data_IF_896860647014
#
_entry.id   IF_896860647014
#
_cell.length_a   1.000
_cell.length_b   1.000
_cell.length_c   1.000
_cell.angle_alpha   90.00
_cell.angle_beta   90.00
_cell.angle_gamma   90.00
#
_symmetry.space_group_name_H-M   'P 1'
#
loop_
_entity.id
_entity.type
_entity.pdbx_description
1 polymer ?
#
# COMPACT_ATOMS: atom_id res chain seq x y z
N UNK A 1 -3.03 -26.83 -20.71
CA UNK A 1 -3.30 -25.05 -20.58
C UNK A 1 -5.02 -25.73 -19.75
N UNK A 2 -5.35 -25.57 -20.46
CA UNK A 2 -7.47 -25.24 -20.11
C UNK A 2 -7.17 -25.59 -18.21
N UNK A 3 -7.22 -26.39 -17.85
CA UNK A 3 -7.11 -27.18 -16.84
C UNK A 3 -6.84 -26.29 -15.99
N UNK A 4 -5.30 -25.71 -15.79
CA UNK A 4 -4.56 -25.04 -14.96
C UNK A 4 -5.17 -23.54 -15.21
N UNK A 5 -5.58 -22.82 -16.23
CA UNK A 5 -6.31 -21.67 -16.25
C UNK A 5 -7.80 -21.67 -15.47
N UNK A 6 -8.51 -22.81 -15.84
CA UNK A 6 -9.51 -23.34 -14.86
C UNK A 6 -9.11 -23.16 -13.51
N UNK A 7 -8.15 -24.10 -12.75
CA UNK A 7 -8.00 -24.33 -11.45
C UNK A 7 -7.73 -22.50 -10.85
N UNK A 8 -7.00 -21.84 -11.88
CA UNK A 8 -6.36 -20.35 -11.06
C UNK A 8 -7.61 -19.38 -11.13
N UNK A 9 -8.26 -19.73 -11.95
CA UNK A 9 -9.28 -19.42 -12.58
C UNK A 9 -10.49 -19.21 -10.92
N UNK A 10 -11.06 -20.66 -10.35
CA UNK A 10 -11.52 -20.67 -9.72
C UNK A 10 -11.00 -20.52 -7.98
N UNK A 11 -9.62 -20.85 -7.98
CA UNK A 11 -8.91 -20.51 -6.83
C UNK A 11 -8.77 -18.59 -6.58
N UNK A 12 -9.19 -18.26 -7.45
CA UNK A 12 -9.12 -16.32 -7.60
C UNK A 12 -10.92 -15.97 -7.14
N UNK A 13 -11.48 -16.77 -7.58
CA UNK A 13 -12.68 -16.59 -7.50
C UNK A 13 -13.24 -16.85 -6.14
N UNK A 14 -12.96 -18.19 -5.35
CA UNK A 14 -12.42 -18.49 -3.65
C UNK A 14 -11.94 -17.27 -3.23
N UNK A 15 -10.75 -16.71 -2.94
CA UNK A 15 -9.79 -15.49 -2.43
C UNK A 15 -10.66 -14.38 -2.54
N UNK A 16 -11.20 -14.19 -3.61
CA UNK A 16 -12.52 -12.84 -4.01
C UNK A 16 -13.52 -13.17 -2.99
N UNK A 17 -14.07 -14.12 -3.23
CA UNK A 17 -15.26 -14.72 -2.16
C UNK A 17 -15.20 -14.10 -0.56
N UNK A 18 -14.30 -15.00 -0.29
CA UNK A 18 -14.12 -15.16 1.17
C UNK A 18 -12.98 -13.75 1.54
N UNK A 19 -12.65 -13.04 0.56
CA UNK A 19 -11.91 -11.77 1.52
C UNK A 19 -13.39 -10.85 1.27
N UNK A 20 -14.71 -10.86 0.45
CA UNK A 20 -15.82 -10.18 1.02
C UNK A 20 -16.45 -10.45 1.33
N UNK A 21 -16.91 -12.23 2.18
CA UNK A 21 -17.02 -12.18 3.46
C UNK A 21 -16.61 -12.10 4.55
N UNK A 22 -15.02 -11.79 4.63
CA UNK A 22 -14.58 -11.20 5.83
C UNK A 22 -14.30 -9.63 6.07
N UNK A 23 -14.73 -8.79 4.96
CA UNK A 23 -15.10 -7.71 5.43
C UNK A 23 -15.66 -7.40 5.79
N UNK A 24 -17.17 -7.46 6.36
CA UNK A 24 -18.26 -7.12 6.89
C UNK A 24 -18.21 -7.76 8.30
N UNK A 25 -17.66 -8.78 8.90
CA UNK A 25 -17.41 -8.64 10.17
C UNK A 25 -16.39 -7.87 10.79
N UNK A 26 -15.05 -7.65 10.06
CA UNK A 26 -14.17 -7.07 10.42
C UNK A 26 -14.18 -5.35 10.78
N UNK A 27 -15.11 -4.84 9.40
CA UNK A 27 -16.17 -3.34 9.70
C UNK A 27 -16.66 -3.21 10.83
N UNK A 28 -17.25 -4.65 11.13
CA UNK A 28 -17.99 -4.68 12.67
C UNK A 28 -17.34 -5.25 13.74
N UNK A 29 -16.48 -5.37 13.91
CA UNK A 29 -15.23 -5.51 15.04
C UNK A 29 -14.68 -3.91 14.71
N UNK A 30 -14.33 -3.30 14.16
CA UNK A 30 -13.67 -2.07 14.16
C UNK A 30 -14.85 -1.18 14.76
N UNK A 31 -16.02 -1.10 14.22
CA UNK A 31 -17.08 -0.81 14.71
C UNK A 31 -17.92 -0.30 16.15
N UNK A 32 -17.55 -1.56 16.64
CA UNK A 32 -17.62 -2.15 17.81
C UNK A 32 -16.46 -1.56 19.36
N UNK A 33 -14.97 -1.48 18.86
CA UNK A 33 -14.24 -1.36 19.39
C UNK A 33 -13.95 0.33 19.77
N UNK A 34 -14.33 1.01 18.23
CA UNK A 34 -14.95 2.39 18.11
C UNK A 34 -15.46 3.36 19.19
N UNK A 35 -16.72 2.16 19.28
CA UNK A 35 -17.84 2.58 20.09
C UNK A 35 -17.71 2.18 21.61
N UNK A 36 -16.57 0.99 21.99
CA UNK A 36 -16.48 0.99 23.16
C UNK A 36 -15.40 1.72 23.97
N UNK A 37 -14.42 2.49 22.98
CA UNK A 37 -13.64 3.54 23.56
C UNK A 37 -14.20 4.75 23.53
N UNK A 38 -15.14 5.18 22.68
CA UNK A 38 -16.04 6.37 22.83
C UNK A 38 -16.84 6.93 24.45
N UNK A 39 -17.67 5.55 24.62
CA UNK A 39 -18.85 4.65 25.62
C UNK A 39 -17.42 4.77 27.01
N UNK A 40 -16.22 4.15 26.94
CA UNK A 40 -15.58 4.17 28.24
C UNK A 40 -13.96 4.91 27.99
N UNK A 41 -14.41 6.36 28.25
CA UNK A 41 -12.89 6.97 27.94
C UNK A 41 -11.92 7.21 28.96
N UNK A 42 -12.56 6.54 30.37
CA UNK A 42 -11.82 6.16 31.55
C UNK A 42 -11.63 5.08 31.82
N UNK A 43 -11.22 3.75 30.80
CA UNK A 43 -10.56 2.66 30.76
C UNK A 43 -9.25 2.78 31.78
N UNK A 44 -8.69 1.70 32.23
CA UNK A 44 -7.51 0.97 32.98
C UNK A 44 -6.65 1.40 31.82
N UNK A 45 -5.07 1.80 32.14
CA UNK A 45 -3.91 1.74 31.29
C UNK A 45 -3.90 0.17 30.39
N UNK A 46 -3.82 -0.80 31.49
CA UNK A 46 -4.15 -2.25 30.70
C UNK A 46 -5.09 -2.06 29.59
N UNK A 47 -6.23 -2.00 29.48
CA UNK A 47 -7.55 -2.32 28.79
C UNK A 47 -7.26 -1.33 27.91
N UNK A 48 -6.48 0.06 27.84
CA UNK A 48 -6.71 1.02 26.72
C UNK A 48 -5.66 -0.21 25.76
N UNK A 49 -4.18 -0.24 26.75
CA UNK A 49 -3.32 -0.66 25.97
C UNK A 49 -4.02 -2.13 25.20
N UNK A 50 -4.51 -2.81 26.07
CA UNK A 50 -5.52 -4.19 24.60
C UNK A 50 -6.40 -3.92 23.73
N UNK A 51 -7.35 -3.09 23.64
CA UNK A 51 -7.53 -2.30 22.86
C UNK A 51 -6.83 -1.37 22.02
N UNK A 52 -6.29 -0.98 21.46
CA UNK A 52 -5.24 -0.29 20.51
C UNK A 52 -4.53 -1.74 19.93
N UNK A 53 -3.83 -2.65 20.72
CA UNK A 53 -3.63 -3.73 20.22
C UNK A 53 -4.94 -4.83 19.21
N UNK A 54 -5.99 -4.90 19.91
CA UNK A 54 -6.60 -5.31 18.74
C UNK A 54 -7.39 -4.50 17.70
N UNK A 55 -7.23 -2.95 18.10
CA UNK A 55 -7.29 -1.96 16.47
C UNK A 55 -6.74 -2.48 15.51
N UNK A 56 -4.89 -2.63 15.75
CA UNK A 56 -4.12 -2.25 15.29
C UNK A 56 -4.30 -3.86 14.45
N UNK A 57 -4.56 -4.66 15.38
CA UNK A 57 -4.92 -6.52 14.40
C UNK A 57 -6.04 -6.16 13.90
N UNK A 58 -7.09 -5.70 13.74
CA UNK A 58 -8.74 -5.80 12.98
C UNK A 58 -8.12 -4.93 11.83
N UNK A 59 -7.46 -3.65 11.93
CA UNK A 59 -6.95 -3.17 10.76
C UNK A 59 -6.16 -3.85 10.21
N UNK A 60 -5.04 -4.12 10.51
CA UNK A 60 -4.37 -5.07 9.87
C UNK A 60 -5.41 -6.17 8.76
N UNK A 61 -5.93 -7.07 9.27
CA UNK A 61 -6.86 -8.06 8.70
C UNK A 61 -7.97 -7.26 7.80
N UNK A 62 -8.34 -6.33 7.96
CA UNK A 62 -8.87 -5.23 6.96
C UNK A 62 -8.28 -5.23 5.83
N UNK A 63 -6.77 -4.37 6.11
CA UNK A 63 -5.81 -4.24 4.94
C UNK A 63 -5.73 -5.44 3.83
N UNK A 64 -5.38 -6.63 4.89
CA UNK A 64 -5.05 -8.10 3.89
C UNK A 64 -6.47 -8.38 3.23
N UNK A 65 -7.57 -8.16 3.73
CA UNK A 65 -8.50 -8.86 2.88
C UNK A 65 -9.22 -7.50 1.84
N UNK A 66 -8.62 -6.30 1.89
CA UNK A 66 -8.73 -5.37 0.72
C UNK A 66 -7.49 -5.95 -0.34
N UNK A 67 -6.23 -6.43 0.23
CA UNK A 67 -5.28 -6.88 -0.63
C UNK A 67 -5.69 -8.18 -1.55
N UNK A 68 -6.18 -8.67 -0.78
CA UNK A 68 -6.74 -10.03 -1.51
C UNK A 68 -7.86 -9.89 -2.59
N UNK A 69 -9.02 -9.18 -2.33
CA UNK A 69 -9.87 -8.51 -3.34
C UNK A 69 -9.29 -8.33 -4.49
N UNK A 70 -8.38 -6.81 -4.16
CA UNK A 70 -7.78 -6.57 -5.34
C UNK A 70 -7.04 -7.01 -6.25
N UNK A 71 -6.06 -8.36 -5.85
CA UNK A 71 -5.19 -9.59 -6.43
C UNK A 71 -5.91 -9.91 -7.27
N UNK A 72 -7.60 -10.61 -6.65
CA UNK A 72 -8.69 -11.18 -7.73
C UNK A 72 -8.76 -10.51 -8.83
N UNK A 73 -8.96 -9.18 -8.54
CA UNK A 73 -9.57 -8.11 -9.64
C UNK A 73 -8.59 -7.63 -10.70
N UNK A 74 -7.36 -7.84 -10.49
CA UNK A 74 -6.30 -7.29 -11.49
C UNK A 74 -6.30 -7.66 -12.76
N UNK A 75 -7.32 -9.09 -13.78
CA UNK A 75 -7.07 -9.12 -14.80
C UNK A 75 -8.07 -8.99 -15.68
N UNK A 76 -9.84 -8.43 -14.85
CA UNK A 76 -10.39 -7.77 -15.56
C UNK A 76 -10.54 -6.12 -15.65
N UNK A 77 -9.11 -6.01 -15.29
CA UNK A 77 -8.76 -4.38 -15.34
C UNK A 77 -8.67 -4.17 -17.27
N UNK A 78 -8.80 -3.07 -17.84
CA UNK A 78 -8.75 -2.68 -19.14
C UNK A 78 -7.15 -2.39 -19.06
N UNK A 79 -6.39 -2.39 -20.04
CA UNK A 79 -5.03 -1.81 -20.09
C UNK A 79 -4.68 -0.67 -21.66
N UNK A 80 -5.83 -0.48 -21.79
CA UNK A 80 -5.43 0.28 -23.36
C UNK A 80 -5.89 1.74 -23.05
N UNK A 81 -5.85 2.30 -22.08
CA UNK A 81 -5.57 3.86 -22.26
C UNK A 81 -4.28 4.42 -22.20
N UNK A 82 -4.44 5.63 -22.95
CA UNK A 82 -2.64 6.47 -23.18
C UNK A 82 -2.74 7.48 -21.78
N UNK A 83 -1.94 7.00 -20.79
CA UNK A 83 -1.80 7.59 -19.64
C UNK A 83 -0.63 9.01 -19.82
N UNK A 84 -0.59 9.77 -18.91
CA UNK A 84 0.49 10.64 -18.89
C UNK A 84 0.98 10.38 -17.15
N UNK A 85 2.08 10.31 -17.41
CA UNK A 85 2.64 10.25 -15.83
C UNK A 85 3.06 11.24 -14.65
N UNK A 86 3.55 12.23 -15.61
CA UNK A 86 3.56 13.74 -14.93
C UNK A 86 2.43 14.03 -14.06
N UNK A 87 1.19 14.64 -14.52
CA UNK A 87 -0.08 14.66 -13.50
C UNK A 87 -0.27 13.52 -12.77
N UNK A 88 -0.38 12.30 -13.24
CA UNK A 88 -0.58 11.12 -11.87
C UNK A 88 0.30 11.13 -10.53
N UNK A 89 1.92 11.46 -11.34
CA UNK A 89 2.80 11.79 -9.76
C UNK A 89 2.45 13.14 -9.22
N UNK A 90 2.20 14.22 -9.67
CA UNK A 90 1.66 15.47 -9.20
C UNK A 90 0.43 15.01 -8.19
N UNK A 91 -0.30 14.21 -8.51
CA UNK A 91 -1.64 13.95 -8.04
C UNK A 91 -1.18 13.02 -6.47
N UNK A 92 -0.82 11.63 -6.83
CA UNK A 92 0.06 11.00 -5.84
C UNK A 92 0.61 12.05 -4.58
N UNK A 93 1.05 13.41 -5.34
CA UNK A 93 2.04 13.98 -3.98
C UNK A 93 1.08 15.25 -3.60
N UNK A 94 -0.03 15.21 -4.00
CA UNK A 94 -1.04 15.83 -3.28
C UNK A 94 -1.20 15.23 -2.25
N UNK A 95 -1.60 13.47 -2.54
CA UNK A 95 -2.83 12.76 -1.47
C UNK A 95 -1.70 12.91 -0.42
N UNK A 96 0.06 12.74 -0.99
CA UNK A 96 0.96 12.00 0.00
C UNK A 96 1.12 13.46 0.96
N UNK A 97 0.86 14.73 1.03
CA UNK A 97 1.30 16.36 1.16
C UNK A 97 1.47 15.94 2.81
N UNK A 98 -0.01 15.60 3.16
CA UNK A 98 -0.20 16.10 5.08
C UNK A 98 0.88 14.80 5.70
N UNK A 99 1.01 13.64 5.05
CA UNK A 99 1.77 12.31 5.42
C UNK A 99 3.31 12.95 5.12
N UNK A 100 4.08 13.52 4.36
CA UNK A 100 5.23 13.98 3.70
C UNK A 100 5.69 15.28 5.05
N UNK A 101 4.65 16.23 4.98
CA UNK A 101 4.40 17.18 6.12
C UNK A 101 5.23 16.84 7.54
N UNK A 102 4.07 16.23 8.41
CA UNK A 102 3.98 15.19 9.46
C UNK A 102 5.54 14.59 9.51
N UNK A 103 6.31 14.45 8.50
CA UNK A 103 8.21 14.15 8.25
C UNK A 103 8.66 14.97 7.91
N UNK A 104 8.68 15.86 7.56
CA UNK A 104 9.46 16.61 7.01
C UNK A 104 10.14 16.01 5.84
N UNK A 105 9.48 15.93 4.97
CA UNK A 105 9.94 15.06 3.71
C UNK A 105 9.75 15.70 2.33
N UNK A 106 10.78 15.61 1.87
CA UNK A 106 11.04 16.69 0.30
C UNK A 106 9.92 15.84 -0.44
N UNK A 107 9.10 15.78 -1.58
CA UNK A 107 8.97 14.93 -2.50
C UNK A 107 9.55 15.89 -3.72
N UNK A 108 10.05 14.73 -4.75
CA UNK A 108 10.42 15.93 -6.34
C UNK A 108 10.36 15.02 -6.93
N UNK A 109 9.94 15.56 -8.58
CA UNK A 109 9.28 14.80 -9.49
C UNK A 109 10.29 15.46 -10.85
N UNK A 110 10.84 14.69 -11.40
CA UNK A 110 11.64 15.17 -12.41
C UNK A 110 11.19 13.96 -14.21
N UNK A 111 11.26 14.83 -15.02
CA UNK A 111 10.99 13.93 -16.42
C UNK A 111 9.74 13.69 -16.80
N UNK A 112 9.79 13.52 -17.97
CA UNK A 112 7.96 12.98 -17.99
C UNK A 112 8.06 11.68 -19.31
N UNK A 113 6.80 10.92 -18.48
CA UNK A 113 6.40 10.11 -20.09
C UNK A 113 5.15 9.39 -19.75
N UNK A 114 4.89 9.03 -21.08
CA UNK A 114 3.34 8.33 -21.42
C UNK A 114 3.62 6.89 -21.32
N UNK A 115 2.49 6.41 -21.22
CA UNK A 115 2.32 4.88 -21.37
C UNK A 115 0.94 4.33 -21.41
N UNK A 116 0.97 2.97 -22.41
CA UNK A 116 -0.41 2.72 -22.48
C UNK A 116 -1.26 1.23 -21.42
N UNK A 117 -1.82 1.51 -20.67
CA UNK A 117 -2.26 0.76 -19.35
C UNK A 117 -3.57 0.85 -18.75
N UNK A 118 -3.54 0.42 -17.65
CA UNK A 118 -4.54 1.03 -16.38
C UNK A 118 -4.64 2.42 -15.80
N UNK A 119 -5.20 3.34 -15.84
CA UNK A 119 -5.02 4.29 -15.10
C UNK A 119 -5.45 3.71 -13.32
N UNK A 120 -5.83 3.14 -13.04
CA UNK A 120 -6.23 2.57 -11.74
C UNK A 120 -4.74 1.93 -11.56
N UNK A 121 -4.53 0.61 -11.99
CA UNK A 121 -3.35 0.10 -11.89
C UNK A 121 -2.16 0.69 -11.36
N UNK A 122 -1.63 1.88 -12.43
CA UNK A 122 -0.50 2.17 -12.48
C UNK A 122 -0.53 3.62 -11.37
N UNK A 123 -1.72 4.20 -11.15
CA UNK A 123 -1.86 5.22 -10.22
C UNK A 123 -1.54 4.37 -9.02
N UNK A 124 -2.00 3.20 -8.72
CA UNK A 124 -1.90 2.47 -7.34
C UNK A 124 -0.68 2.03 -7.26
N UNK A 125 0.14 1.67 -8.24
CA UNK A 125 1.62 1.15 -8.26
C UNK A 125 2.09 2.27 -7.52
N UNK A 126 2.00 3.28 -8.37
CA UNK A 126 2.81 4.61 -7.68
C UNK A 126 2.74 5.21 -6.66
N UNK A 127 1.41 5.22 -6.65
CA UNK A 127 0.96 5.32 -5.38
C UNK A 127 1.67 4.62 -4.02
N UNK A 128 1.80 3.80 -4.19
CA UNK A 128 1.96 2.49 -3.36
C UNK A 128 3.62 2.47 -2.80
N UNK A 129 4.44 2.47 -3.99
CA UNK A 129 6.25 2.79 -3.82
C UNK A 129 6.16 4.34 -3.40
N UNK A 130 5.50 5.52 -3.76
CA UNK A 130 5.72 6.60 -3.06
C UNK A 130 5.40 6.62 -1.52
N UNK A 131 3.81 6.07 -1.33
CA UNK A 131 3.79 5.99 -0.23
C UNK A 131 4.13 5.12 0.91
N UNK A 132 5.21 4.31 0.65
CA UNK A 132 6.27 2.88 1.30
C UNK A 132 7.62 4.17 1.62
N UNK A 133 7.65 5.10 0.32
CA UNK A 133 9.36 5.79 0.34
C UNK A 133 9.24 6.91 1.13
N UNK A 134 7.76 7.44 1.90
CA UNK A 134 7.80 8.52 2.77
C UNK A 134 7.15 7.63 3.66
N UNK A 135 6.75 6.74 4.18
CA UNK A 135 6.62 5.70 5.50
C UNK A 135 8.21 5.66 5.97
N UNK A 136 8.51 4.59 5.42
CA UNK A 136 9.89 3.91 6.04
C UNK A 136 10.96 5.19 5.74
N UNK A 137 10.86 6.61 5.19
CA UNK A 137 11.98 7.48 5.36
C UNK A 137 12.22 7.82 6.57
N UNK A 138 13.66 8.46 6.54
CA UNK A 138 14.01 9.12 7.72
C UNK A 138 13.70 10.79 7.73
N UNK A 139 13.48 11.22 9.28
CA UNK A 139 12.87 12.24 9.61
C UNK A 139 13.81 13.82 8.41
N UNK A 140 13.13 14.81 7.56
CA UNK A 140 13.71 15.76 6.73
C UNK A 140 14.39 14.85 5.96
N UNK A 141 14.32 13.71 5.24
CA UNK A 141 14.35 13.12 3.93
C UNK A 141 13.95 13.64 2.86
N UNK A 142 14.30 12.56 1.37
CA UNK A 142 13.81 13.21 0.37
C UNK A 142 13.03 11.99 -0.34
N UNK A 143 11.89 11.81 -1.45
CA UNK A 143 11.54 10.92 -2.52
C UNK A 143 11.47 11.79 -3.38
N UNK A 144 12.39 10.91 -4.46
CA UNK A 144 12.53 11.58 -5.75
C UNK A 144 11.74 10.30 -6.65
N UNK A 145 10.78 11.04 -7.68
CA UNK A 145 10.06 10.24 -8.54
C UNK A 145 10.69 10.45 -9.62
N UNK A 146 11.41 9.46 -10.68
CA UNK A 146 12.03 10.15 -11.90
C UNK A 146 11.32 9.44 -13.19
N UNK A 147 10.95 9.96 -14.35
CA UNK A 147 10.11 9.67 -15.23
C UNK A 147 11.07 9.63 -16.58
N UNK A 148 11.37 8.54 -17.22
CA UNK A 148 11.85 8.70 -18.14
C UNK A 148 11.62 7.84 -19.85
N UNK A 149 11.70 8.69 -20.98
CA UNK A 149 10.17 8.06 -22.21
C UNK A 149 11.90 7.45 -23.27
N UNK A 150 11.86 6.32 -22.75
CA UNK A 150 12.57 5.59 -23.87
C UNK A 150 12.05 4.70 -25.30
N UNK A 151 12.93 4.54 -26.26
CA UNK A 151 12.46 3.98 -27.80
C UNK A 151 10.88 2.94 -27.24
N UNK A 152 11.48 1.90 -26.76
CA UNK A 152 10.79 0.83 -26.54
C UNK A 152 9.62 0.56 -24.86
N UNK A 153 10.49 1.82 -24.02
CA UNK A 153 10.24 1.70 -22.42
C UNK A 153 10.04 2.93 -21.75
N UNK A 154 8.82 3.00 -21.37
CA UNK A 154 8.97 3.99 -19.98
C UNK A 154 9.60 3.76 -19.18
N UNK A 155 10.54 4.75 -18.39
CA UNK A 155 11.30 3.95 -17.15
C UNK A 155 10.88 4.94 -15.94
N UNK A 156 10.35 4.11 -14.84
CA UNK A 156 10.00 4.72 -13.79
C UNK A 156 10.61 4.23 -12.20
N UNK A 157 11.32 5.52 -11.76
CA UNK A 157 12.10 5.71 -10.73
C UNK A 157 11.51 6.42 -9.34
N UNK A 158 12.03 5.27 -8.40
CA UNK A 158 11.28 6.02 -6.97
C UNK A 158 12.67 5.70 -6.16
N UNK A 159 12.56 6.76 -5.66
CA UNK A 159 14.47 7.09 -4.90
C UNK A 159 13.56 7.60 -3.65
N UNK A 160 14.29 6.78 -2.82
CA UNK A 160 14.20 7.54 -0.92
C UNK A 160 15.43 7.27 -0.12
N UNK A 161 15.47 8.68 0.54
CA UNK A 161 16.16 8.58 1.54
C UNK A 161 16.34 7.83 2.80
N UNK A 162 15.47 6.72 3.00
CA UNK A 162 15.19 6.34 4.04
C UNK A 162 15.85 4.85 4.77
N UNK A 163 15.37 4.22 5.28
CA UNK A 163 16.61 2.74 5.72
C UNK A 163 16.70 1.73 4.96
N UNK A 164 16.16 1.93 3.52
CA UNK A 164 16.46 1.27 2.74
C UNK A 164 16.00 -0.46 3.24
N UNK A 165 16.03 -1.36 2.32
CA UNK A 165 15.68 -2.80 2.42
C UNK A 165 17.21 -3.42 2.39
N UNK A 166 17.20 -4.80 3.44
CA UNK A 166 18.39 -5.36 3.82
C UNK A 166 18.40 -6.60 2.73
N UNK A 167 19.43 -6.81 1.88
CA UNK A 167 19.57 -7.55 1.15
C UNK A 167 19.11 -8.84 0.97
N UNK A 168 19.12 -9.88 2.47
CA UNK A 168 18.18 -10.64 2.66
C UNK A 168 17.06 -10.58 2.26
N UNK A 169 16.23 -9.75 2.07
CA UNK A 169 14.73 -8.86 2.20
C UNK A 169 14.49 -8.71 0.76
N UNK A 170 15.11 -8.56 0.10
CA UNK A 170 15.08 -7.93 -1.36
C UNK A 170 14.14 -8.82 -2.26
N UNK A 171 14.17 -9.79 -2.26
CA UNK A 171 13.93 -11.12 -3.07
C UNK A 171 11.83 -11.10 -2.49
N UNK A 172 12.14 -11.03 -1.15
CA UNK A 172 10.62 -11.56 -0.22
C UNK A 172 9.75 -10.60 -0.29
N UNK A 173 10.12 -9.04 -0.83
CA UNK A 173 9.13 -8.33 -0.76
C UNK A 173 8.31 -7.67 -1.39
N UNK A 174 8.51 -8.83 -2.85
CA UNK A 174 7.55 -8.91 -3.77
C UNK A 174 6.18 -9.93 -3.20
N UNK A 175 6.67 -10.71 -2.60
CA UNK A 175 5.52 -11.81 -1.69
C UNK A 175 4.25 -11.22 -1.16
N UNK A 176 3.12 -11.48 -1.29
CA UNK A 176 2.22 -10.72 -0.72
C UNK A 176 1.81 -11.00 0.82
N UNK A 177 1.44 -9.62 1.35
CA UNK A 177 1.89 -9.59 2.98
C UNK A 177 3.25 -9.85 3.71
N UNK A 178 4.17 -9.88 2.70
CA UNK A 178 5.59 -9.84 3.36
C UNK A 178 6.30 -8.35 3.72
N UNK A 179 6.19 -8.56 5.23
CA UNK A 179 6.89 -7.15 5.80
C UNK A 179 8.22 -7.88 6.72
N UNK A 180 9.17 -6.65 6.74
CA UNK A 180 10.42 -6.65 7.75
C UNK A 180 9.68 -6.46 8.81
N UNK A 181 10.52 -7.62 9.84
CA UNK A 181 9.72 -7.43 11.17
C UNK A 181 9.56 -6.20 12.02
N UNK A 182 8.84 -6.09 12.58
CA UNK A 182 8.25 -4.52 13.22
C UNK A 182 9.69 -4.27 14.32
N UNK A 183 9.74 -5.39 14.66
CA UNK A 183 11.04 -5.74 15.94
C UNK A 183 12.57 -4.33 15.46
N UNK A 184 12.76 -4.16 14.49
CA UNK A 184 13.37 -3.47 13.62
C UNK A 184 13.00 -1.88 13.18
N UNK A 185 11.61 -1.73 12.68
CA UNK A 185 11.29 -0.93 12.07
C UNK A 185 10.97 0.66 13.07
N UNK A 186 11.20 -0.07 14.15
CA UNK A 186 11.00 0.64 15.46
C UNK A 186 12.72 1.69 16.02
N UNK A 187 13.51 0.71 15.66
CA UNK A 187 15.01 1.54 15.39
C UNK A 187 15.30 2.57 14.77
N UNK A 188 14.12 2.72 13.50
CA UNK A 188 14.23 3.57 12.28
C UNK A 188 12.76 4.73 12.44
N UNK A 189 12.19 4.44 13.58
CA UNK A 189 11.59 5.85 13.55
C UNK A 189 9.78 5.66 13.01
N UNK A 190 9.87 4.25 12.97
CA UNK A 190 7.67 3.71 12.89
C UNK A 190 7.32 3.45 13.53
#
# INVERSE_FOLDING_TARGET
>A
LERLNNAFAAQRQFTGNAAHELRTPLALMQAQLELFSAEHPDVRPETAEFLTLLREQTERLTQMTKTLLEMSNLQQVARNEQLQLTPMVEEIFTDLASLAEKRSITLEAEGDAALTGSDALIYRMLFNLTENAVKYNRLGGSVRVELAQGQEKCIIRVSDTGCGIPEEYQRSIFHPFFRVDKSRSREYGG
#
